data_IF_433863778123
#
_entry.id   IF_433863778123
#
_cell.length_a   1.000
_cell.length_b   1.000
_cell.length_c   1.000
_cell.angle_alpha   90.00
_cell.angle_beta   90.00
_cell.angle_gamma   90.00
#
_symmetry.space_group_name_H-M   'P 1'
#
loop_
_entity.id
_entity.type
_entity.pdbx_description
1 polymer ?
#
# COMPACT_ATOMS: atom_id res chain seq x y z
N UNK A 1 -50.02 23.67 35.48
CA UNK A 1 -48.41 23.46 34.31
C UNK A 1 -47.58 24.05 34.41
N UNK A 2 -46.54 24.05 35.05
CA UNK A 2 -45.59 25.00 35.63
C UNK A 2 -44.63 25.09 34.82
N UNK A 3 -43.99 25.68 34.14
CA UNK A 3 -42.36 26.23 33.25
C UNK A 3 -41.38 25.50 33.84
N UNK A 4 -40.60 24.57 32.86
CA UNK A 4 -39.54 24.55 33.43
C UNK A 4 -38.77 25.69 33.95
N UNK A 5 -37.97 25.78 35.03
CA UNK A 5 -36.90 26.19 35.21
C UNK A 5 -35.69 26.77 34.71
N UNK A 6 -35.66 27.28 33.77
CA UNK A 6 -34.49 27.75 33.10
C UNK A 6 -33.67 28.68 33.21
N UNK A 7 -33.07 28.42 35.02
CA UNK A 7 -31.65 29.28 35.48
C UNK A 7 -30.64 28.42 36.11
N UNK A 8 -29.91 27.73 35.13
CA UNK A 8 -29.09 27.45 35.04
C UNK A 8 -27.99 28.36 34.67
N UNK A 9 -27.35 29.38 34.81
CA UNK A 9 -26.53 30.23 34.72
C UNK A 9 -25.01 29.26 33.99
N UNK A 10 -25.30 28.47 32.52
CA UNK A 10 -24.16 27.97 32.01
C UNK A 10 -23.41 28.88 31.65
N UNK A 11 -22.12 28.91 32.61
CA UNK A 11 -20.93 29.55 32.26
C UNK A 11 -20.84 29.86 30.57
N UNK A 12 -20.87 30.91 30.41
CA UNK A 12 -20.59 31.48 29.09
C UNK A 12 -19.67 31.68 28.28
N UNK A 13 -18.29 30.56 28.85
CA UNK A 13 -16.98 30.82 28.19
C UNK A 13 -17.16 30.51 26.37
N UNK A 14 -16.58 31.70 25.78
CA UNK A 14 -16.22 31.50 24.78
C UNK A 14 -15.78 29.84 24.32
N UNK A 15 -16.39 29.13 23.57
CA UNK A 15 -15.70 27.61 23.45
C UNK A 15 -14.04 28.21 22.16
N UNK A 16 -13.90 29.14 21.37
CA UNK A 16 -13.12 29.41 20.58
C UNK A 16 -13.48 30.29 19.87
N UNK A 17 -12.56 31.21 18.98
CA UNK A 17 -12.20 32.46 18.15
C UNK A 17 -12.83 32.06 16.86
N UNK A 18 -12.83 33.08 16.11
CA UNK A 18 -12.99 33.28 14.87
C UNK A 18 -11.64 33.22 14.27
N UNK A 19 -11.00 33.53 12.80
CA UNK A 19 -9.89 34.23 12.37
C UNK A 19 -9.85 35.63 12.77
N UNK A 20 -10.53 36.20 12.97
CA UNK A 20 -10.60 38.09 13.38
C UNK A 20 -10.79 37.84 14.65
N UNK A 21 -10.65 36.95 15.77
CA UNK A 21 -10.84 37.12 17.13
C UNK A 21 -12.89 37.12 17.73
N UNK A 22 -13.20 36.75 16.69
CA UNK A 22 -14.53 37.20 17.15
C UNK A 22 -14.82 35.52 17.95
N UNK A 23 -15.70 35.78 19.21
CA UNK A 23 -15.62 35.24 20.51
C UNK A 23 -16.48 34.04 19.72
N UNK A 24 -16.57 32.60 20.07
CA UNK A 24 -17.48 31.64 19.29
C UNK A 24 -17.54 30.84 20.73
N UNK A 25 -19.88 30.78 21.29
CA UNK A 25 -20.39 30.40 22.19
C UNK A 25 -20.60 29.01 21.58
N UNK A 26 -20.14 28.21 20.45
CA UNK A 26 -20.57 27.36 19.71
C UNK A 26 -19.72 26.48 19.13
N UNK A 27 -19.68 25.31 18.98
CA UNK A 27 -18.20 24.96 17.84
C UNK A 27 -18.80 25.40 16.45
N UNK A 28 -17.66 25.63 16.20
CA UNK A 28 -17.71 26.04 14.19
C UNK A 28 -18.44 24.73 13.83
N UNK A 29 -19.32 24.85 12.55
CA UNK A 29 -19.92 23.62 12.03
C UNK A 29 -21.16 23.38 12.62
N UNK A 30 -21.78 23.41 13.59
CA UNK A 30 -22.80 22.75 14.58
C UNK A 30 -23.70 24.17 14.85
N UNK A 31 -25.00 23.53 14.34
CA UNK A 31 -26.07 24.41 15.11
C UNK A 31 -26.75 23.83 16.35
N UNK A 32 -25.99 24.07 17.60
CA UNK A 32 -27.35 23.93 18.45
C UNK A 32 -28.52 23.99 18.69
N UNK A 33 -29.42 23.06 18.58
CA UNK A 33 -31.12 23.08 18.49
C UNK A 33 -31.04 22.55 19.80
N UNK A 34 -31.61 23.04 20.68
CA UNK A 34 -32.87 22.86 22.14
C UNK A 34 -34.18 22.87 21.91
N UNK A 35 -35.24 21.81 22.23
CA UNK A 35 -36.51 21.96 21.57
C UNK A 35 -36.98 23.04 20.30
N UNK A 36 -37.20 24.18 20.96
CA UNK A 36 -37.61 25.82 20.08
C UNK A 36 -36.65 26.33 19.89
N UNK A 37 -35.17 26.34 20.86
CA UNK A 37 -34.53 27.35 20.50
C UNK A 37 -33.20 26.82 19.56
N UNK A 38 -32.49 27.51 19.20
CA UNK A 38 -31.18 27.58 18.64
C UNK A 38 -30.37 28.58 19.30
N UNK A 39 -29.13 28.05 19.38
CA UNK A 39 -27.89 28.61 20.32
C UNK A 39 -27.19 29.75 19.75
N UNK A 40 -27.27 30.94 19.64
CA UNK A 40 -26.78 31.92 18.56
C UNK A 40 -24.82 31.66 19.05
N UNK A 41 -24.29 31.32 18.05
CA UNK A 41 -22.58 31.91 17.87
C UNK A 41 -22.03 32.76 18.96
N UNK A 42 -22.80 33.70 18.35
CA UNK A 42 -21.62 35.18 19.08
C UNK A 42 -21.91 35.62 20.11
N UNK A 43 -23.48 35.37 21.07
CA UNK A 43 -23.43 35.73 22.33
C UNK A 43 -23.98 34.48 23.47
N UNK A 44 -23.92 33.44 22.73
CA UNK A 44 -24.23 32.08 23.59
C UNK A 44 -25.89 31.67 23.86
N UNK A 45 -26.11 32.85 23.41
CA UNK A 45 -27.88 32.99 23.79
C UNK A 45 -28.81 32.06 22.97
N UNK A 46 -29.50 31.41 23.19
CA UNK A 46 -30.84 30.82 23.04
C UNK A 46 -32.33 30.98 22.20
N UNK A 47 -32.32 31.18 21.09
CA UNK A 47 -33.55 31.86 20.56
C UNK A 47 -34.30 31.01 19.43
N UNK A 48 -36.01 31.05 19.88
CA UNK A 48 -36.42 30.67 18.66
C UNK A 48 -36.44 30.61 17.45
N UNK A 49 -34.98 31.91 17.01
CA UNK A 49 -34.74 32.21 15.86
C UNK A 49 -33.18 32.76 15.66
N UNK A 50 -32.19 32.40 15.81
CA UNK A 50 -31.06 32.98 15.56
C UNK A 50 -31.24 34.39 14.08
N UNK A 51 -31.68 33.44 13.58
CA UNK A 51 -31.20 34.59 12.14
C UNK A 51 -32.35 35.38 11.92
N UNK A 52 -33.41 36.05 13.25
CA UNK A 52 -33.65 37.38 13.23
C UNK A 52 -33.10 37.87 14.08
N UNK A 53 -32.59 37.42 15.44
CA UNK A 53 -31.31 37.79 16.44
C UNK A 53 -30.53 38.87 15.49
N UNK A 54 -29.87 38.06 14.75
CA UNK A 54 -28.64 38.55 13.97
C UNK A 54 -28.30 39.77 14.05
N UNK A 55 -29.73 41.01 13.41
CA UNK A 55 -29.54 42.45 13.74
C UNK A 55 -28.84 42.33 15.18
N UNK A 56 -28.85 42.52 15.83
CA UNK A 56 -28.63 42.89 17.17
C UNK A 56 -26.56 43.18 16.78
N UNK A 57 -26.11 42.61 16.16
CA UNK A 57 -24.81 42.02 16.31
C UNK A 57 -23.84 42.90 14.74
N UNK A 58 -25.18 43.30 13.75
CA UNK A 58 -25.43 43.33 12.68
C UNK A 58 -24.44 42.25 11.52
N UNK A 59 -25.40 41.21 11.88
CA UNK A 59 -24.46 40.11 10.71
C UNK A 59 -25.95 39.88 9.96
N UNK A 60 -25.99 39.34 8.91
CA UNK A 60 -26.84 38.70 7.92
C UNK A 60 -26.39 37.28 8.15
N UNK A 61 -27.47 36.35 7.81
CA UNK A 61 -27.31 34.91 7.55
C UNK A 61 -26.58 34.35 6.60
N UNK A 62 -26.14 34.70 5.97
CA UNK A 62 -25.29 34.42 4.98
C UNK A 62 -24.27 34.26 5.12
N UNK A 63 -23.48 36.04 5.40
CA UNK A 63 -22.19 36.28 6.41
C UNK A 63 -21.66 34.91 7.63
N UNK A 64 -22.81 35.00 8.41
CA UNK A 64 -23.55 34.11 9.86
C UNK A 64 -22.77 32.67 9.33
N UNK A 65 -23.21 32.14 8.51
CA UNK A 65 -23.54 31.22 8.18
C UNK A 65 -21.77 30.39 7.20
N UNK A 66 -20.94 31.51 6.62
CA UNK A 66 -20.07 31.07 6.26
C UNK A 66 -18.68 31.19 7.01
N UNK A 67 -19.01 32.54 7.68
CA UNK A 67 -17.84 32.30 9.01
C UNK A 67 -17.96 31.15 10.12
N UNK A 68 -19.29 30.94 10.36
CA UNK A 68 -19.56 29.24 11.51
C UNK A 68 -19.22 28.74 10.69
N UNK A 69 -18.86 28.05 9.28
CA UNK A 69 -18.99 27.02 9.07
C UNK A 69 -20.15 26.16 8.69
N UNK A 70 -21.28 26.90 8.60
CA UNK A 70 -22.50 26.25 8.40
C UNK A 70 -23.00 25.56 6.60
N UNK A 71 -23.83 24.86 6.39
CA UNK A 71 -24.25 24.81 5.29
C UNK A 71 -25.14 25.90 5.11
N UNK A 72 -24.99 26.41 3.87
CA UNK A 72 -26.23 27.15 3.46
C UNK A 72 -27.85 27.30 3.83
N UNK A 73 -28.31 25.76 4.19
CA UNK A 73 -29.53 25.20 4.39
C UNK A 73 -29.71 25.22 5.44
N UNK A 74 -28.51 25.13 6.17
CA UNK A 74 -28.76 25.25 7.77
C UNK A 74 -29.56 26.05 8.56
N UNK A 75 -30.67 25.27 9.27
CA UNK A 75 -32.31 25.89 10.08
C UNK A 75 -31.34 26.45 10.77
N UNK A 76 -31.25 28.67 10.97
CA UNK A 76 -30.77 28.85 12.57
C UNK A 76 -32.39 29.30 13.39
N UNK A 77 -33.04 28.19 13.43
CA UNK A 77 -34.40 28.29 13.82
C UNK A 77 -34.41 26.66 14.97
N UNK A 78 -35.03 26.92 15.92
CA UNK A 78 -36.00 25.28 16.19
C UNK A 78 -36.48 24.83 15.97
N UNK A 79 -36.49 23.45 16.06
CA UNK A 79 -37.85 23.09 15.22
C UNK A 79 -39.22 23.05 15.26
N UNK A 80 -39.67 23.24 16.76
CA UNK A 80 -41.40 23.75 16.68
C UNK A 80 -41.58 24.89 15.71
N UNK A 81 -40.64 26.30 15.03
CA UNK A 81 -40.30 27.66 14.25
C UNK A 81 -39.79 26.59 13.05
N UNK A 82 -39.57 26.20 12.88
CA UNK A 82 -39.16 25.64 11.33
C UNK A 82 -40.44 24.64 11.17
N UNK A 83 -41.13 23.51 11.74
CA UNK A 83 -42.19 23.19 11.53
C UNK A 83 -43.29 23.94 11.29
N UNK A 84 -43.76 25.31 12.11
CA UNK A 84 -44.67 26.09 12.08
C UNK A 84 -44.43 26.32 10.45
N UNK A 85 -43.21 27.28 10.09
CA UNK A 85 -42.98 27.56 8.54
C UNK A 85 -42.87 26.45 7.49
N UNK A 86 -42.95 26.05 7.99
CA UNK A 86 -43.12 24.58 6.72
C UNK A 86 -44.37 23.90 6.51
N UNK A 87 -44.81 23.75 7.92
CA UNK A 87 -46.86 24.50 7.41
C UNK A 87 -47.55 25.37 6.40
N UNK A 88 -46.94 26.62 6.76
CA UNK A 88 -47.04 28.05 6.56
C UNK A 88 -46.92 27.91 4.97
N UNK A 89 -45.25 27.79 4.51
CA UNK A 89 -44.89 27.51 3.18
C UNK A 89 -45.63 26.46 2.04
N UNK A 90 -46.04 25.13 2.78
CA UNK A 90 -46.88 24.01 1.97
C UNK A 90 -48.29 24.81 1.73
N UNK A 91 -48.89 25.39 3.10
CA UNK A 91 -50.18 26.34 2.58
C UNK A 91 -50.03 27.42 1.57
N UNK A 92 -49.20 28.32 1.35
CA UNK A 92 -48.90 29.15 0.61
C UNK A 92 -48.56 28.50 -1.07
N UNK A 93 -47.68 27.21 -1.38
CA UNK A 93 -47.86 26.77 -2.26
C UNK A 93 -49.09 26.00 -3.00
N UNK A 94 -49.99 25.91 -1.82
CA UNK A 94 -51.01 25.30 -2.61
C UNK A 94 -51.98 26.45 -2.74
N UNK A 95 -52.07 27.84 -2.80
CA UNK A 95 -52.98 28.51 -2.75
C UNK A 95 -52.06 30.22 -3.59
N UNK A 96 -50.95 29.76 -3.77
CA UNK A 96 -50.09 31.27 -3.91
C UNK A 96 -49.39 30.79 -5.64
N UNK A 97 -50.39 31.69 -6.96
CA UNK A 97 -50.05 30.87 -7.92
C UNK A 97 -48.45 31.17 -8.31
N UNK A 98 -47.88 32.37 -7.72
CA UNK A 98 -46.29 32.49 -7.64
C UNK A 98 -45.16 31.69 -7.39
N UNK A 99 -45.64 31.27 -5.89
CA UNK A 99 -44.95 30.36 -5.23
C UNK A 99 -44.84 28.78 -5.89
N UNK A 100 -46.34 28.69 -6.29
CA UNK A 100 -46.44 27.48 -7.12
C UNK A 100 -45.43 27.48 -8.45
N UNK A 101 -45.33 28.57 -9.20
CA UNK A 101 -44.69 28.72 -10.23
C UNK A 101 -43.40 28.56 -10.69
N UNK A 102 -42.92 29.31 -9.13
CA UNK A 102 -41.04 29.19 -8.74
C UNK A 102 -40.68 27.56 -8.66
N UNK A 103 -41.67 26.88 -7.35
CA UNK A 103 -41.15 26.01 -7.52
C UNK A 103 -41.66 24.80 -8.34
N UNK A 104 -41.79 24.69 -9.16
CA UNK A 104 -42.32 23.93 -10.82
C UNK A 104 -40.91 24.80 -11.22
N UNK A 105 -40.62 25.61 -11.51
CA UNK A 105 -39.16 25.89 -12.19
C UNK A 105 -37.89 25.46 -11.50
N UNK A 106 -38.03 25.53 -10.03
CA UNK A 106 -36.82 24.51 -9.17
C UNK A 106 -36.91 22.82 -9.59
N UNK A 107 -37.95 22.30 -9.36
CA UNK A 107 -38.19 21.07 -9.87
C UNK A 107 -37.66 20.47 -11.40
N UNK A 108 -37.74 21.23 -12.44
CA UNK A 108 -37.20 21.20 -13.63
C UNK A 108 -36.11 21.40 -13.41
N UNK A 109 -35.54 22.25 -12.76
CA UNK A 109 -33.92 22.37 -12.46
C UNK A 109 -33.49 21.06 -12.12
N UNK A 110 -34.01 20.82 -11.18
CA UNK A 110 -33.56 19.94 -10.07
C UNK A 110 -33.62 18.26 -10.77
N UNK A 111 -34.53 18.07 -12.01
CA UNK A 111 -35.17 17.20 -12.98
C UNK A 111 -34.28 16.74 -13.89
N UNK A 112 -33.87 17.92 -14.81
CA UNK A 112 -32.78 17.79 -15.82
C UNK A 112 -31.35 17.77 -15.52
N UNK A 113 -31.07 18.24 -14.28
CA UNK A 113 -29.95 18.52 -13.06
C UNK A 113 -28.86 19.31 -13.38
N UNK A 114 -29.34 20.47 -14.17
CA UNK A 114 -29.10 21.93 -14.18
C UNK A 114 -29.17 22.51 -12.82
N UNK A 115 -29.78 22.65 -11.59
CA UNK A 115 -29.61 22.53 -10.27
C UNK A 115 -28.17 22.01 -9.24
N UNK A 116 -27.69 20.75 -9.62
CA UNK A 116 -26.52 20.33 -9.16
C UNK A 116 -25.32 20.72 -10.27
N UNK A 117 -25.39 21.37 -11.49
CA UNK A 117 -24.63 21.87 -12.46
C UNK A 117 -24.26 23.50 -11.90
N UNK A 118 -25.48 23.70 -11.57
CA UNK A 118 -25.05 25.11 -11.06
C UNK A 118 -24.46 25.50 -9.80
N UNK A 119 -24.80 24.64 -8.42
CA UNK A 119 -24.52 24.28 -7.26
C UNK A 119 -23.21 24.34 -7.71
N UNK A 120 -22.57 22.87 -8.45
CA UNK A 120 -21.00 22.82 -8.36
C UNK A 120 -20.50 23.45 -8.95
N UNK A 121 -20.39 24.41 -10.36
CA UNK A 121 -19.89 25.94 -10.48
C UNK A 121 -19.80 26.77 -9.74
N UNK A 122 -21.25 26.97 -8.64
CA UNK A 122 -21.02 28.07 -7.46
C UNK A 122 -20.07 27.72 -6.32
N UNK A 123 -19.83 26.10 -6.17
CA UNK A 123 -18.90 25.75 -4.99
C UNK A 123 -17.61 25.75 -5.29
N UNK A 124 -17.05 25.79 -7.15
CA UNK A 124 -15.66 25.34 -7.46
C UNK A 124 -15.19 26.84 -6.96
N UNK A 125 -13.35 26.17 -6.48
CA UNK A 125 -12.59 27.27 -5.90
C UNK A 125 -12.89 27.76 -3.87
N UNK A 126 -14.46 27.04 -3.50
CA UNK A 126 -14.50 27.39 -2.28
C UNK A 126 -14.29 26.47 -1.65
N UNK A 127 -14.01 26.80 -0.16
CA UNK A 127 -13.33 26.11 0.84
C UNK A 127 -15.24 25.43 1.25
N UNK A 128 -14.94 24.20 1.87
CA UNK A 128 -16.48 23.17 2.11
C UNK A 128 -16.47 23.83 3.58
N UNK A 129 -17.58 23.95 3.84
CA UNK A 129 -18.16 24.37 5.07
C UNK A 129 -17.87 23.15 6.28
N UNK A 130 -17.47 23.89 7.12
CA UNK A 130 -17.12 22.90 8.45
C UNK A 130 -17.89 21.55 8.66
N UNK A 131 -19.55 22.39 8.51
CA UNK A 131 -20.37 21.32 9.01
C UNK A 131 -20.96 20.06 7.54
N UNK A 132 -20.51 20.61 6.67
CA UNK A 132 -20.25 19.37 5.41
C UNK A 132 -18.96 18.55 5.90
N UNK A 133 -17.63 18.90 6.30
CA UNK A 133 -16.82 18.39 6.54
C UNK A 133 -16.90 17.32 7.37
N UNK A 134 -17.35 17.88 8.71
CA UNK A 134 -18.16 16.85 9.74
C UNK A 134 -19.02 15.71 9.59
N UNK A 135 -19.95 15.93 8.88
CA UNK A 135 -20.95 15.05 8.33
C UNK A 135 -20.56 13.87 7.34
N UNK A 136 -19.47 14.32 6.12
CA UNK A 136 -18.65 13.22 5.82
C UNK A 136 -17.40 12.18 6.64
N UNK A 137 -16.96 13.39 7.39
CA UNK A 137 -16.22 12.26 8.77
C UNK A 137 -17.26 11.13 9.10
N UNK A 138 -18.05 12.11 9.74
CA UNK A 138 -19.18 11.03 10.55
C UNK A 138 -19.96 9.43 9.92
N UNK A 139 -19.99 10.51 8.46
CA UNK A 139 -20.40 9.32 7.41
C UNK A 139 -19.67 8.06 7.49
N UNK A 140 -18.16 8.70 7.01
CA UNK A 140 -17.36 7.51 6.90
C UNK A 140 -16.57 6.53 8.20
N UNK A 141 -16.82 7.31 9.34
CA UNK A 141 -16.37 6.64 10.39
C UNK A 141 -17.47 5.59 10.48
N UNK A 142 -18.86 5.46 10.31
CA UNK A 142 -19.61 4.66 10.36
C UNK A 142 -19.95 3.77 9.42
N UNK A 143 -18.73 3.59 8.58
CA UNK A 143 -18.85 2.46 7.59
C UNK A 143 -17.54 1.52 8.37
N UNK A 144 -18.09 0.21 8.33
CA UNK A 144 -17.47 -0.46 8.88
C UNK A 144 -16.26 -0.49 7.76
N UNK A 145 -14.83 -0.95 9.01
CA UNK A 145 -13.64 -0.66 8.46
C UNK A 145 -12.98 -2.05 7.14
N UNK A 146 -13.55 -3.29 7.28
CA UNK A 146 -13.78 -4.06 6.31
C UNK A 146 -14.27 -3.32 5.07
N UNK A 147 -15.80 -3.25 5.19
CA UNK A 147 -16.49 -2.69 4.16
C UNK A 147 -15.47 -1.42 3.53
N UNK A 148 -14.87 -0.45 4.11
CA UNK A 148 -13.72 0.55 3.59
C UNK A 148 -12.29 -0.40 2.86
N UNK A 149 -11.98 -1.53 3.32
CA UNK A 149 -10.46 -2.11 2.74
C UNK A 149 -11.19 -3.04 1.89
N UNK A 150 -12.18 -3.41 1.52
CA UNK A 150 -13.08 -3.96 0.69
C UNK A 150 -13.10 -3.80 -0.98
N UNK A 151 -13.72 -2.01 0.13
CA UNK A 151 -13.99 -1.09 -1.15
C UNK A 151 -12.42 -0.95 -1.64
N UNK A 152 -11.78 -0.04 -1.25
CA UNK A 152 -10.43 0.24 -1.69
C UNK A 152 -9.05 -1.07 -2.43
N UNK A 153 -9.84 -2.02 -1.89
CA UNK A 153 -9.20 -3.20 -3.07
C UNK A 153 -10.07 -3.30 -4.03
N UNK A 154 -10.98 -3.59 -4.20
CA UNK A 154 -11.17 -3.29 -6.02
C UNK A 154 -11.58 -1.75 -6.62
N UNK A 155 -11.46 -0.77 -5.59
CA UNK A 155 -11.00 -0.18 -6.51
C UNK A 155 -9.33 0.26 -7.09
N UNK A 156 -8.46 -0.47 -6.48
CA UNK A 156 -7.24 -0.72 -6.47
C UNK A 156 -7.44 -1.61 -7.31
N UNK A 157 -7.99 -2.95 -7.53
CA UNK A 157 -7.92 -3.84 -9.15
C UNK A 157 -8.54 -3.37 -10.15
N UNK A 158 -9.63 -2.19 -9.83
CA UNK A 158 -10.61 -1.27 -11.12
C UNK A 158 -9.53 -0.72 -11.85
N UNK A 159 -8.18 0.31 -10.92
CA UNK A 159 -7.39 1.33 -11.55
C UNK A 159 -6.56 0.09 -12.29
N UNK A 160 -5.77 -0.85 -11.67
CA UNK A 160 -4.63 -1.77 -12.21
C UNK A 160 -5.61 -2.33 -13.51
N UNK A 161 -6.85 -2.39 -13.65
CA UNK A 161 -7.83 -2.82 -14.78
C UNK A 161 -7.64 -1.79 -16.00
N UNK A 162 -8.02 -0.54 -15.79
CA UNK A 162 -7.94 0.56 -16.46
C UNK A 162 -6.66 0.67 -17.28
N UNK A 163 -5.32 0.35 -16.22
CA UNK A 163 -4.20 0.84 -16.74
C UNK A 163 -3.30 -0.36 -18.32
N UNK A 164 -3.91 -1.54 -17.70
CA UNK A 164 -3.91 -2.86 -18.58
C UNK A 164 -4.26 -2.37 -19.88
N UNK A 165 -5.81 -2.13 -19.62
CA UNK A 165 -6.64 -1.74 -20.99
C UNK A 165 -5.65 -0.57 -21.98
N UNK A 166 -5.64 0.34 -20.77
CA UNK A 166 -5.27 1.71 -21.68
C UNK A 166 -3.64 1.20 -22.58
N UNK A 167 -2.96 0.01 -21.39
CA UNK A 167 -1.90 -0.03 -22.35
C UNK A 167 -1.95 -1.31 -23.82
N UNK A 168 -3.07 -1.95 -23.83
CA UNK A 168 -3.75 -2.73 -24.60
C UNK A 168 -3.84 -2.03 -25.98
N UNK A 169 -5.13 -0.79 -25.81
CA UNK A 169 -5.12 0.17 -26.42
C UNK A 169 -4.51 1.27 -27.18
N UNK A 170 -3.26 1.63 -26.31
CA UNK A 170 -2.24 2.48 -26.79
C UNK A 170 -1.13 1.53 -27.73
N UNK A 171 -1.13 0.11 -27.70
CA UNK A 171 -0.68 -1.13 -28.73
C UNK A 171 -1.29 -1.13 -29.79
N UNK A 172 -2.70 -0.99 -30.04
CA UNK A 172 -3.45 -0.97 -30.88
C UNK A 172 -4.08 -2.58 -31.34
N UNK A 173 -4.39 -2.91 -29.77
CA UNK A 173 -4.97 -4.27 -29.33
C UNK A 173 -6.53 -4.25 -28.61
N UNK A 174 -7.35 -5.26 -29.28
CA UNK A 174 -8.83 -5.32 -28.66
C UNK A 174 -8.72 -5.21 -27.09
N UNK A 175 -8.23 -6.01 -26.38
CA UNK A 175 -8.08 -6.61 -24.91
C UNK A 175 -6.04 -6.49 -24.96
N UNK A 176 -6.39 -5.80 -23.34
CA UNK A 176 -5.26 -6.95 -22.72
C UNK A 176 -4.86 -8.42 -22.80
N UNK A 177 -5.80 -8.95 -22.85
CA UNK A 177 -5.13 -10.25 -23.05
C UNK A 177 -5.04 -10.72 -24.30
N UNK A 178 -5.40 -10.33 -25.21
CA UNK A 178 -4.77 -9.99 -26.76
C UNK A 178 -3.25 -9.62 -26.94
N UNK A 179 -3.08 -8.82 -26.29
CA UNK A 179 -1.95 -7.80 -26.18
C UNK A 179 -0.83 -8.79 -25.54
N UNK A 180 -0.94 -9.30 -24.61
CA UNK A 180 0.03 -10.03 -23.55
C UNK A 180 0.59 -11.01 -24.29
N UNK A 181 -0.62 -12.13 -25.09
CA UNK A 181 -0.24 -13.49 -26.09
C UNK A 181 0.10 -13.18 -26.80
N UNK A 182 -0.16 -12.26 -27.86
CA UNK A 182 0.44 -12.31 -28.90
C UNK A 182 1.92 -11.47 -28.69
N UNK A 183 2.08 -10.80 -27.81
CA UNK A 183 3.42 -10.31 -27.76
C UNK A 183 4.42 -11.23 -27.00
N UNK A 184 3.86 -12.23 -25.90
CA UNK A 184 4.58 -13.00 -25.52
C UNK A 184 5.19 -14.38 -26.19
N UNK A 185 3.98 -14.82 -27.24
CA UNK A 185 4.29 -15.24 -27.93
C UNK A 185 5.57 -15.26 -29.72
N UNK A 186 5.17 -13.81 -29.51
CA UNK A 186 6.60 -13.39 -30.54
C UNK A 186 8.10 -13.16 -29.76
N UNK A 187 7.80 -13.83 -28.88
CA UNK A 187 9.26 -14.09 -27.55
C UNK A 187 9.27 -12.73 -26.69
N UNK A 188 8.83 -11.52 -26.44
CA UNK A 188 8.66 -10.89 -25.96
C UNK A 188 8.90 -10.95 -23.84
N UNK A 189 9.31 -10.67 -23.45
CA UNK A 189 9.01 -10.53 -22.02
C UNK A 189 8.34 -9.64 -21.12
N UNK A 190 7.62 -9.64 -20.41
CA UNK A 190 6.98 -8.87 -19.61
C UNK A 190 7.56 -7.76 -18.99
N UNK A 191 8.54 -7.71 -18.76
CA UNK A 191 9.44 -6.31 -18.52
C UNK A 191 9.81 -5.31 -19.54
N UNK A 192 9.66 -6.00 -20.50
CA UNK A 192 9.90 -5.36 -21.76
C UNK A 192 8.81 -4.98 -22.30
N UNK A 193 7.57 -5.50 -22.23
CA UNK A 193 6.53 -4.55 -22.76
C UNK A 193 6.15 -3.93 -21.31
N UNK A 194 6.11 -4.18 -20.37
CA UNK A 194 6.08 -3.10 -18.99
C UNK A 194 6.92 -1.62 -19.47
N UNK A 195 8.37 -1.68 -20.22
CA UNK A 195 8.73 -0.36 -20.12
C UNK A 195 8.54 0.13 -21.81
N UNK A 196 8.02 -0.76 -22.49
CA UNK A 196 7.39 0.36 -23.77
C UNK A 196 6.11 0.58 -23.43
N UNK A 197 5.63 0.17 -22.43
CA UNK A 197 4.08 0.96 -22.30
C UNK A 197 4.58 2.23 -20.84
N UNK A 198 5.44 2.60 -20.96
CA UNK A 198 6.32 3.54 -19.70
C UNK A 198 6.07 3.40 -18.07
N UNK A 199 6.05 1.96 -18.21
CA UNK A 199 5.36 1.60 -16.61
C UNK A 199 6.85 1.01 -16.10
N UNK A 200 6.94 0.71 -14.76
CA UNK A 200 8.23 -0.08 -14.12
C UNK A 200 8.12 -1.58 -14.79
N UNK A 201 9.53 -2.28 -14.77
CA UNK A 201 9.58 -3.05 -15.66
C UNK A 201 9.31 -4.54 -15.11
N UNK A 202 8.76 -4.54 -13.73
CA UNK A 202 8.03 -5.58 -12.55
C UNK A 202 6.61 -5.48 -12.55
N UNK A 203 5.98 -4.07 -13.37
CA UNK A 203 4.95 -4.18 -13.22
C UNK A 203 3.97 -4.87 -13.80
N UNK A 204 4.05 -5.52 -14.41
CA UNK A 204 2.94 -7.10 -15.50
C UNK A 204 3.53 -8.34 -14.73
N UNK A 205 4.63 -8.34 -13.98
CA UNK A 205 5.07 -9.42 -13.11
C UNK A 205 4.29 -9.71 -11.56
N UNK A 206 4.26 -8.48 -11.46
CA UNK A 206 3.29 -8.11 -10.15
C UNK A 206 1.69 -8.27 -10.09
N UNK A 207 1.23 -7.38 -11.42
CA UNK A 207 -0.06 -7.44 -11.52
C UNK A 207 -0.66 -7.80 -12.40
N UNK A 208 0.20 -9.35 -13.07
CA UNK A 208 -0.67 -9.73 -14.24
C UNK A 208 -1.97 -10.45 -13.11
N UNK A 209 -1.41 -11.48 -12.42
CA UNK A 209 -2.46 -12.24 -11.47
C UNK A 209 -3.44 -11.66 -11.07
N UNK A 210 -3.60 -10.62 -10.62
CA UNK A 210 -4.35 -9.58 -10.03
C UNK A 210 -4.92 -8.50 -11.14
N UNK A 211 -4.90 -8.26 -12.66
CA UNK A 211 -5.44 -7.67 -13.28
C UNK A 211 -6.49 -9.20 -13.99
N UNK A 212 -5.84 -9.88 -14.25
CA UNK A 212 -6.24 -10.84 -14.78
C UNK A 212 -5.37 -12.76 -14.24
N UNK A 213 -6.44 -13.21 -13.82
CA UNK A 213 -6.07 -14.50 -13.03
C UNK A 213 -5.51 -15.47 -13.95
N UNK A 214 -6.70 -16.03 -15.37
CA UNK A 214 -6.00 -16.57 -16.23
C UNK A 214 -5.42 -16.75 -16.97
N UNK A 215 -5.16 -15.00 -17.63
CA UNK A 215 -3.79 -15.32 -18.52
C UNK A 215 -2.77 -15.09 -17.49
N UNK A 216 -2.84 -14.85 -16.45
CA UNK A 216 -1.92 -15.50 -15.59
C UNK A 216 -1.10 -16.87 -15.69
N UNK A 217 -2.36 -17.97 -15.31
CA UNK A 217 -2.61 -19.27 -15.07
C UNK A 217 -2.10 -19.95 -16.95
N UNK A 218 -1.89 -19.14 -18.14
CA UNK A 218 -1.87 -19.65 -18.91
C UNK A 218 -0.34 -19.32 -19.35
N UNK A 219 -0.05 -18.35 -19.32
CA UNK A 219 1.52 -17.84 -19.18
C UNK A 219 2.24 -18.40 -18.45
N UNK A 220 1.67 -18.84 -17.02
CA UNK A 220 2.90 -19.53 -16.43
C UNK A 220 3.02 -21.18 -16.77
N UNK A 221 2.75 -21.75 -17.88
CA UNK A 221 3.14 -22.59 -18.84
C UNK A 221 3.83 -22.32 -19.58
N UNK A 222 3.89 -20.95 -20.64
CA UNK A 222 4.68 -20.47 -21.18
C UNK A 222 6.10 -19.87 -20.92
N UNK A 223 5.91 -19.38 -19.97
CA UNK A 223 6.95 -18.71 -18.91
C UNK A 223 7.67 -19.25 -17.72
N UNK A 224 6.42 -20.37 -17.02
CA UNK A 224 7.06 -21.26 -16.22
C UNK A 224 7.61 -23.20 -16.62
N UNK A 225 7.02 -23.15 -17.71
CA UNK A 225 8.24 -24.48 -18.36
C UNK A 225 9.34 -24.57 -18.01
N UNK A 226 10.00 -26.14 -18.78
CA UNK A 226 11.36 -25.98 -18.76
C UNK A 226 12.24 -24.79 -19.65
N UNK A 227 12.58 -24.12 -18.99
CA UNK A 227 12.65 -22.08 -19.02
C UNK A 227 14.03 -21.87 -20.37
N UNK A 228 13.15 -21.25 -21.07
CA UNK A 228 13.86 -21.36 -22.95
C UNK A 228 15.11 -21.49 -22.74
N UNK A 229 15.62 -22.32 -24.11
CA UNK A 229 17.25 -22.35 -24.42
C UNK A 229 17.94 -21.31 -24.10
N UNK A 230 17.15 -20.09 -24.17
CA UNK A 230 18.54 -19.08 -24.41
C UNK A 230 19.24 -18.54 -22.82
N UNK A 231 19.24 -19.12 -21.98
CA UNK A 231 19.63 -19.16 -20.52
C UNK A 231 20.68 -20.16 -20.92
N UNK A 232 20.96 -21.01 -21.37
CA UNK A 232 21.77 -22.16 -21.72
C UNK A 232 22.39 -22.68 -22.58
N UNK A 233 22.04 -21.58 -23.80
CA UNK A 233 22.63 -21.62 -25.10
C UNK A 233 24.28 -21.42 -24.42
N UNK A 234 24.49 -20.52 -24.06
CA UNK A 234 26.10 -20.42 -23.77
C UNK A 234 26.89 -21.23 -23.09
N UNK A 235 25.91 -22.29 -21.64
CA UNK A 235 26.54 -23.33 -21.29
C UNK A 235 26.39 -24.35 -22.31
N UNK A 236 25.67 -24.71 -22.25
CA UNK A 236 25.77 -25.88 -23.48
C UNK A 236 26.63 -25.87 -24.77
N UNK A 237 26.67 -24.62 -25.75
CA UNK A 237 27.68 -24.25 -26.64
C UNK A 237 29.10 -24.72 -25.73
N UNK A 238 29.44 -24.80 -24.23
CA UNK A 238 30.80 -25.12 -24.12
C UNK A 238 30.75 -26.18 -23.36
N UNK A 239 29.94 -27.31 -22.65
CA UNK A 239 29.60 -28.57 -22.48
C UNK A 239 29.72 -29.44 -23.66
N UNK A 240 28.97 -29.18 -24.81
CA UNK A 240 28.76 -29.74 -25.77
C UNK A 240 30.27 -30.41 -26.69
N UNK A 241 31.50 -29.53 -26.37
CA UNK A 241 32.66 -29.22 -27.00
C UNK A 241 33.48 -30.82 -25.76
N UNK A 242 32.78 -30.39 -24.49
CA UNK A 242 33.34 -31.47 -23.08
C UNK A 242 32.77 -32.82 -23.41
N UNK A 243 31.20 -33.56 -24.58
CA UNK A 243 31.24 -34.62 -24.59
C UNK A 243 29.70 -35.08 -23.96
N UNK A 244 29.07 -33.47 -23.67
CA UNK A 244 27.76 -33.40 -22.64
C UNK A 244 26.31 -33.04 -24.08
N UNK A 245 25.26 -33.73 -23.80
CA UNK A 245 24.29 -33.50 -24.59
C UNK A 245 23.36 -32.36 -24.04
N UNK A 246 23.48 -32.25 -22.62
CA UNK A 246 22.65 -31.53 -22.23
C UNK A 246 23.21 -30.74 -20.74
N UNK A 247 22.41 -29.56 -20.21
CA UNK A 247 23.05 -29.25 -19.17
C UNK A 247 22.87 -29.80 -17.83
N UNK A 248 21.86 -30.17 -17.80
CA UNK A 248 21.41 -30.83 -16.24
C UNK A 248 22.55 -32.32 -16.13
N UNK A 249 22.94 -32.68 -17.22
CA UNK A 249 23.27 -34.16 -17.29
C UNK A 249 24.77 -34.27 -16.96
N UNK A 250 25.25 -32.82 -17.19
CA UNK A 250 26.78 -32.30 -17.24
C UNK A 250 26.82 -31.67 -15.24
N UNK A 251 26.05 -31.14 -15.10
CA UNK A 251 26.40 -30.57 -13.94
C UNK A 251 26.22 -31.89 -13.10
N UNK A 252 24.51 -32.50 -12.84
CA UNK A 252 24.87 -33.88 -12.25
C UNK A 252 26.13 -34.59 -12.21
N UNK A 253 26.32 -35.02 -13.24
CA UNK A 253 28.06 -35.83 -13.32
C UNK A 253 28.94 -34.97 -12.62
N UNK A 254 29.10 -33.73 -13.05
CA UNK A 254 30.42 -32.52 -12.21
C UNK A 254 30.22 -32.39 -10.54
N UNK A 255 29.37 -32.22 -10.48
CA UNK A 255 28.81 -31.72 -8.74
C UNK A 255 28.60 -33.36 -8.10
N UNK A 256 27.95 -33.95 -8.74
CA UNK A 256 27.21 -34.94 -7.88
C UNK A 256 28.17 -36.02 -8.13
N UNK A 257 28.86 -36.63 -9.04
CA UNK A 257 29.20 -37.67 -8.78
C UNK A 257 31.09 -37.90 -8.90
N UNK A 258 31.69 -36.58 -9.57
CA UNK A 258 32.70 -36.19 -9.81
C UNK A 258 33.03 -35.27 -8.46
N UNK A 259 32.30 -34.53 -7.64
CA UNK A 259 32.19 -34.06 -6.78
C UNK A 259 33.02 -32.37 -6.44
N UNK A 260 33.00 -32.07 -7.43
CA UNK A 260 33.28 -30.54 -8.17
C UNK A 260 32.60 -29.66 -7.90
N UNK A 261 33.84 -28.64 -6.90
CA UNK A 261 33.25 -27.51 -6.45
C UNK A 261 32.44 -26.63 -7.66
N UNK A 262 30.89 -26.05 -7.49
CA UNK A 262 30.20 -24.63 -8.78
C UNK A 262 31.71 -24.17 -8.92
N UNK A 263 32.83 -23.60 -7.96
CA UNK A 263 33.94 -22.23 -8.57
C UNK A 263 34.73 -23.03 -9.56
N UNK A 264 34.77 -24.66 -9.19
CA UNK A 264 35.60 -25.59 -10.16
C UNK A 264 34.68 -25.62 -11.43
N UNK A 265 33.64 -25.93 -11.29
CA UNK A 265 32.46 -26.34 -12.64
C UNK A 265 32.25 -24.92 -13.47
N UNK A 266 32.86 -23.62 -12.84
CA UNK A 266 32.62 -22.59 -13.30
C UNK A 266 34.11 -22.12 -14.29
N UNK A 267 35.17 -22.33 -13.75
CA UNK A 267 36.58 -22.15 -14.30
C UNK A 267 36.16 -23.17 -15.70
N UNK A 268 36.49 -24.46 -15.24
CA UNK A 268 36.31 -25.58 -16.32
C UNK A 268 35.30 -24.65 -17.73
N UNK A 269 34.07 -24.37 -17.36
CA UNK A 269 33.35 -23.90 -18.69
C UNK A 269 33.47 -22.15 -19.02
N UNK A 270 34.32 -21.39 -18.19
CA UNK A 270 34.82 -20.16 -18.58
C UNK A 270 33.52 -19.43 -17.75
N UNK A 271 32.96 -19.18 -16.57
CA UNK A 271 31.30 -18.72 -16.73
C UNK A 271 31.58 -18.21 -14.86
N UNK A 272 30.51 -17.15 -14.50
CA UNK A 272 30.39 -16.43 -13.45
C UNK A 272 29.98 -17.99 -12.90
N UNK A 273 30.49 -17.88 -11.65
CA UNK A 273 29.45 -18.80 -10.28
C UNK A 273 28.30 -19.27 -10.00
N UNK A 274 27.84 -17.47 -10.19
CA UNK A 274 26.45 -17.88 -10.06
C UNK A 274 25.52 -17.77 -10.94
N UNK A 275 25.89 -17.85 -12.65
CA UNK A 275 25.38 -18.33 -13.59
C UNK A 275 24.87 -19.84 -13.27
N UNK A 276 26.63 -20.46 -13.34
CA UNK A 276 26.49 -22.03 -12.65
C UNK A 276 25.25 -22.63 -11.59
N UNK A 277 25.37 -21.60 -10.75
CA UNK A 277 24.27 -21.67 -9.32
C UNK A 277 22.71 -21.51 -9.69
N UNK A 278 22.71 -20.26 -11.10
CA UNK A 278 21.37 -20.41 -11.40
C UNK A 278 20.83 -21.76 -12.35
N UNK A 279 22.21 -21.66 -13.18
CA UNK A 279 22.32 -23.23 -13.86
C UNK A 279 20.98 -24.48 -13.13
N UNK A 280 22.05 -25.16 -11.95
CA UNK A 280 22.24 -26.01 -11.19
C UNK A 280 20.20 -25.88 -10.35
N UNK A 281 20.42 -24.78 -9.85
CA UNK A 281 19.09 -24.47 -9.34
C UNK A 281 17.70 -24.26 -10.60
N UNK A 282 18.03 -23.84 -11.95
CA UNK A 282 17.22 -24.17 -13.13
C UNK A 282 16.92 -25.70 -13.34
N UNK A 283 17.86 -26.46 -13.61
CA UNK A 283 17.80 -27.84 -13.64
C UNK A 283 17.55 -28.92 -12.29
N UNK A 284 17.31 -28.45 -11.09
CA UNK A 284 16.99 -29.56 -10.20
C UNK A 284 18.26 -30.06 -9.78
N UNK A 285 19.62 -29.23 -9.53
CA UNK A 285 20.33 -30.05 -9.53
C UNK A 285 21.02 -29.95 -7.89
N UNK A 286 21.16 -30.52 -7.06
CA UNK A 286 20.70 -30.14 -5.34
C UNK A 286 22.10 -29.28 -5.32
N UNK A 287 22.74 -28.65 -4.47
CA UNK A 287 23.80 -27.96 -3.96
C UNK A 287 24.23 -28.77 -2.95
N UNK A 288 25.25 -30.06 -2.55
CA UNK A 288 25.71 -30.73 -1.88
C UNK A 288 26.87 -30.07 -1.41
N UNK A 289 27.22 -29.65 0.07
CA UNK A 289 28.27 -29.51 0.93
C UNK A 289 29.49 -30.14 0.54
N UNK A 290 30.67 -29.89 -0.22
CA UNK A 290 31.61 -30.74 -0.93
C UNK A 290 32.40 -31.44 0.38
N UNK A 291 32.78 -33.02 -0.06
CA UNK A 291 33.58 -33.57 0.89
C UNK A 291 34.90 -32.90 0.62
N UNK A 292 35.63 -32.78 -0.36
CA UNK A 292 36.84 -32.01 -0.70
C UNK A 292 37.32 -30.79 0.18
N UNK A 293 36.32 -30.20 0.49
CA UNK A 293 36.31 -28.93 1.71
C UNK A 293 36.45 -29.07 2.70
N UNK A 294 35.74 -30.53 3.03
CA UNK A 294 35.45 -31.21 4.64
C UNK A 294 37.09 -31.67 4.72
N UNK A 295 37.51 -32.01 3.63
CA UNK A 295 38.87 -33.63 3.65
C UNK A 295 39.97 -32.11 4.07
N UNK A 296 40.26 -31.02 2.81
CA UNK A 296 41.48 -30.29 3.00
C UNK A 296 40.88 -29.81 4.60
N UNK A 297 39.56 -29.43 4.97
CA UNK A 297 40.05 -28.51 6.44
C UNK A 297 40.19 -29.47 7.50
N UNK A 298 40.03 -30.39 7.22
CA UNK A 298 40.36 -31.53 8.40
C UNK A 298 42.36 -32.06 8.13
N UNK A 299 42.71 -31.31 6.70
CA UNK A 299 43.91 -32.04 6.69
C UNK A 299 44.57 -30.85 7.64
N UNK A 300 44.24 -29.96 7.36
CA UNK A 300 44.58 -28.25 7.91
C UNK A 300 44.41 -28.04 9.45
N UNK A 301 43.09 -29.07 9.83
CA UNK A 301 43.08 -29.24 11.21
C UNK A 301 44.41 -29.90 11.69
N UNK A 302 44.23 -31.36 11.43
CA UNK A 302 45.43 -31.96 11.84
C UNK A 302 46.76 -31.37 11.42
N UNK A 303 47.52 -30.50 10.64
CA UNK A 303 48.55 -29.67 10.53
C UNK A 303 48.51 -29.28 11.53
N UNK A 304 47.37 -28.50 11.70
CA UNK A 304 47.67 -27.43 13.21
C UNK A 304 48.17 -28.11 14.13
N UNK A 305 47.23 -28.74 14.24
CA UNK A 305 47.63 -29.49 15.99
C UNK A 305 49.12 -30.43 15.72
N UNK A 306 49.06 -31.29 14.91
CA UNK A 306 51.00 -31.96 14.93
C UNK A 306 51.87 -31.04 14.99
N UNK A 307 51.74 -29.63 14.37
CA UNK A 307 52.67 -28.65 14.81
C UNK A 307 53.19 -27.99 15.88
N UNK A 308 52.23 -28.53 16.69
CA UNK A 308 51.99 -28.29 18.38
C UNK A 308 52.19 -28.81 19.40
N UNK A 309 52.22 -30.37 18.47
CA UNK A 309 52.61 -31.46 19.51
C UNK A 309 51.32 -32.23 19.70
N UNK A 310 49.84 -32.37 19.30
CA UNK A 310 48.81 -32.98 19.46
C UNK A 310 48.26 -33.47 18.29
N UNK A 311 47.80 -34.60 18.85
CA UNK A 311 46.89 -35.41 17.95
C UNK A 311 46.05 -35.15 16.93
N UNK A 312 44.79 -34.08 17.94
CA UNK A 312 43.83 -33.34 16.98
C UNK A 312 43.59 -31.95 17.68
N UNK A 313 43.04 -31.79 16.63
CA UNK A 313 43.24 -29.60 17.13
C UNK A 313 42.31 -29.31 18.50
N UNK A 314 40.79 -30.12 18.71
CA UNK A 314 40.64 -29.59 19.76
C UNK A 314 41.32 -29.97 21.34
N UNK A 315 42.43 -31.02 21.23
CA UNK A 315 43.10 -31.48 21.99
C UNK A 315 43.84 -30.03 22.43
N UNK A 316 44.31 -29.84 21.26
CA UNK A 316 45.02 -27.99 21.53
C UNK A 316 44.36 -27.50 21.48
N UNK A 317 42.64 -27.22 21.32
CA UNK A 317 42.26 -26.71 21.54
C UNK A 317 42.01 -25.91 23.48
N UNK A 318 41.62 -27.37 23.66
CA UNK A 318 41.59 -27.24 24.95
C UNK A 318 42.69 -27.81 25.68
N UNK A 319 43.59 -28.14 26.11
CA UNK A 319 44.88 -27.38 26.33
C UNK A 319 45.06 -26.19 26.59
N UNK A 320 45.23 -25.00 25.08
CA UNK A 320 45.25 -23.71 24.90
C UNK A 320 44.25 -22.76 26.10
N UNK A 321 43.34 -23.41 25.75
CA UNK A 321 42.24 -22.34 27.03
C UNK A 321 42.35 -23.14 27.96
N UNK A 322 42.48 -24.09 28.76
CA UNK A 322 42.97 -24.86 29.98
C UNK A 322 44.08 -23.73 30.84
N UNK A 323 44.99 -23.48 29.52
CA UNK A 323 46.16 -22.63 30.42
C UNK A 323 45.76 -21.03 30.23
N UNK A 324 44.52 -20.62 30.07
CA UNK A 324 43.46 -19.35 29.90
C UNK A 324 44.03 -18.53 28.30
N UNK A 325 44.37 -18.98 27.59
CA UNK A 325 44.90 -18.45 26.39
C UNK A 325 43.52 -17.94 25.38
N UNK A 326 43.38 -16.59 25.18
CA UNK A 326 42.56 -15.81 24.29
C UNK A 326 42.87 -16.66 23.48
N UNK A 327 41.46 -16.55 22.42
CA UNK A 327 41.39 -17.02 21.33
C UNK A 327 42.16 -16.00 20.30
N UNK A 328 42.19 -14.69 20.38
CA UNK A 328 43.55 -13.97 19.25
C UNK A 328 45.29 -14.56 20.10
N UNK A 329 45.43 -15.10 21.38
CA UNK A 329 46.94 -15.49 21.10
C UNK A 329 47.00 -16.91 20.55
N UNK A 330 46.12 -18.11 20.19
CA UNK A 330 45.83 -19.00 20.09
C UNK A 330 46.10 -18.92 18.35
N UNK A 331 45.25 -17.89 17.66
CA UNK A 331 45.44 -17.60 16.55
C UNK A 331 46.92 -17.24 16.04
N UNK A 332 47.26 -16.08 16.94
CA UNK A 332 49.04 -16.09 16.50
C UNK A 332 49.79 -17.11 16.31
N UNK A 333 49.66 -17.97 17.19
CA UNK A 333 50.32 -19.17 18.04
C UNK A 333 49.95 -20.08 16.43
N UNK A 334 48.93 -20.04 16.13
CA UNK A 334 48.68 -21.64 15.05
C UNK A 334 48.47 -21.02 14.12
N UNK A 335 48.81 -19.58 13.51
CA UNK A 335 48.83 -18.80 12.49
C UNK A 335 47.23 -18.93 11.58
N UNK A 336 46.51 -19.08 12.17
CA UNK A 336 44.78 -19.32 11.55
C UNK A 336 43.87 -17.88 12.02
N UNK A 337 43.10 -17.55 11.79
CA UNK A 337 42.17 -17.02 11.93
C UNK A 337 41.09 -16.99 13.25
N UNK A 338 41.09 -16.19 14.30
CA UNK A 338 40.30 -16.85 15.38
C UNK A 338 38.43 -16.99 15.14
N UNK A 339 38.48 -16.56 13.95
CA UNK A 339 36.97 -17.08 13.69
C UNK A 339 36.67 -18.53 13.29
N UNK A 340 38.09 -18.89 12.58
CA UNK A 340 38.26 -20.65 12.39
C UNK A 340 38.43 -20.99 13.44
N UNK A 341 38.95 -20.88 14.34
CA UNK A 341 39.54 -21.90 15.38
C UNK A 341 37.60 -21.72 16.09
N UNK A 342 37.04 -20.53 16.12
CA UNK A 342 35.61 -20.54 16.97
C UNK A 342 34.76 -21.43 16.34
N UNK A 343 35.27 -21.76 15.19
CA UNK A 343 33.66 -22.49 14.10
C UNK A 343 33.90 -24.03 14.29
N UNK A 344 35.66 -24.43 14.68
CA UNK A 344 36.16 -25.53 14.82
C UNK A 344 35.46 -25.99 16.18
N UNK A 345 35.91 -25.11 17.48
CA UNK A 345 35.63 -25.47 18.89
C UNK A 345 34.06 -26.04 18.73
N UNK A 346 33.36 -25.81 17.99
CA UNK A 346 31.40 -25.48 17.96
C UNK A 346 30.64 -26.85 17.27
N UNK A 347 31.84 -27.56 16.53
CA UNK A 347 31.34 -27.72 15.44
C UNK A 347 31.39 -29.75 15.67
N UNK A 348 32.05 -30.06 17.37
CA UNK A 348 32.03 -31.12 17.74
C UNK A 348 30.98 -31.50 19.11
N UNK A 349 30.64 -29.89 19.55
CA UNK A 349 29.27 -30.15 20.38
C UNK A 349 27.79 -30.38 19.91
N UNK A 350 27.41 -30.58 18.99
CA UNK A 350 26.85 -31.38 18.40
C UNK A 350 26.54 -32.69 17.61
#
# INVERSE_FOLDING_TARGET
MSAPATDRPVERHPVGALADGTPCHAPPGVMEIADEHARCHLCGQWFRSVGAHLRSHGWDRASYRTAFGLERGQSLEGGTTRDRRARAMRRRRAHDPVVRAGCEIGRRWASTGELTRAAATAARGRRQPEQRRRKTLRTLASIPVDVRTEAAARASVSRLRAIAETMATDAGFRSFAEFIRTRVAAGDSLARLSREAGLHKDWLTRHLGTVDADLAADLASDVGGPCPPRHDARLLARIVGLGFRDVASYLRQRHLDEHRSVRAIATEVEMNPQSVRAAMTRHGVPRTPHAPSRQRTAELARSVAHAHGFDDLDDYLTDRRRAGWTWQRIAAESGRPPTWLRRRARSDMS
#
